data_IF_439694355541
#
_entry.id   IF_439694355541
#
_cell.length_a   1.000
_cell.length_b   1.000
_cell.length_c   1.000
_cell.angle_alpha   90.00
_cell.angle_beta   90.00
_cell.angle_gamma   90.00
#
_symmetry.space_group_name_H-M   'P 1'
#
loop_
_entity.id
_entity.type
_entity.pdbx_description
1 polymer ?
#
# COMPACT_ATOMS: atom_id res chain seq x y z
N UNK A 1 -9.57 12.33 -1.82
CA UNK A 1 -9.47 14.08 -1.32
C UNK A 1 -10.45 14.74 -1.68
N UNK A 2 -10.82 15.75 -1.01
CA UNK A 2 -11.80 16.54 -1.76
C UNK A 2 -11.66 17.75 -2.49
N UNK A 3 -12.40 17.66 -3.35
CA UNK A 3 -12.47 19.02 -4.14
C UNK A 3 -13.73 19.89 -4.01
N UNK A 4 -13.80 20.93 -4.71
CA UNK A 4 -14.93 21.80 -4.88
C UNK A 4 -14.80 22.07 -6.50
N UNK A 5 -16.95 21.89 -6.94
CA UNK A 5 -16.45 22.00 -7.90
C UNK A 5 -17.17 23.77 -8.18
N UNK A 6 -17.29 23.98 -9.15
CA UNK A 6 -18.14 25.50 -9.49
C UNK A 6 -19.62 25.81 -9.29
N UNK A 7 -19.98 24.85 -8.59
CA UNK A 7 -21.61 25.53 -8.10
C UNK A 7 -21.36 24.94 -6.28
N UNK A 8 -20.18 24.93 -5.81
CA UNK A 8 -20.03 25.17 -4.51
C UNK A 8 -20.15 23.58 -3.89
N UNK A 9 -20.41 22.90 -4.59
CA UNK A 9 -20.35 21.14 -3.67
C UNK A 9 -19.39 20.82 -4.02
N UNK A 10 -19.27 19.83 -3.03
CA UNK A 10 -17.93 18.61 -3.05
C UNK A 10 -17.88 17.68 -2.97
N UNK A 11 -16.97 17.29 -4.38
CA UNK A 11 -16.58 15.90 -4.63
C UNK A 11 -15.58 15.56 -3.51
N UNK A 12 -16.15 13.87 -3.61
CA UNK A 12 -15.08 13.01 -2.54
C UNK A 12 -14.65 12.43 -3.27
N UNK A 13 -13.42 12.28 -3.61
CA UNK A 13 -12.40 11.77 -3.91
C UNK A 13 -11.76 10.34 -3.40
N UNK A 14 -12.29 9.36 -4.17
CA UNK A 14 -12.79 7.58 -3.37
C UNK A 14 -11.39 7.36 -3.55
N UNK A 15 -10.62 7.20 -4.41
CA UNK A 15 -9.36 6.41 -5.02
C UNK A 15 -8.26 6.22 -3.76
N UNK A 16 -8.09 4.63 -3.87
CA UNK A 16 -7.56 4.46 -3.27
C UNK A 16 -6.05 4.88 -3.20
N UNK A 17 -5.50 4.79 -2.01
CA UNK A 17 -4.11 5.29 -2.01
C UNK A 17 -2.90 4.94 -0.84
N UNK A 18 -1.93 4.15 -1.05
CA UNK A 18 -1.26 3.77 0.07
C UNK A 18 -0.62 4.49 0.88
N UNK A 19 -0.28 5.81 0.65
CA UNK A 19 -0.09 6.29 1.25
C UNK A 19 -1.05 6.94 2.92
N UNK A 20 -2.25 6.27 2.83
CA UNK A 20 -3.19 6.29 3.89
C UNK A 20 -2.42 5.15 4.92
N UNK A 21 -1.24 4.44 4.54
CA UNK A 21 -0.83 3.85 6.10
C UNK A 21 -0.08 4.59 6.61
N UNK A 22 0.28 6.40 6.29
CA UNK A 22 0.82 7.32 7.44
C UNK A 22 -0.71 7.83 8.84
N UNK A 23 -1.52 7.07 8.30
CA UNK A 23 -2.45 7.52 9.43
C UNK A 23 -2.02 7.29 10.79
N UNK A 24 -1.60 5.68 10.57
CA UNK A 24 -0.97 5.35 12.11
C UNK A 24 0.34 5.57 12.06
N UNK A 25 1.25 5.19 11.25
CA UNK A 25 2.59 5.58 11.37
C UNK A 25 2.86 6.81 11.52
N UNK A 26 2.28 8.05 11.83
CA UNK A 26 2.61 9.06 12.36
C UNK A 26 1.53 9.14 13.72
N UNK A 27 1.01 8.03 14.05
CA UNK A 27 0.79 7.79 15.22
C UNK A 27 -0.85 9.06 15.15
N UNK A 28 -1.55 9.05 14.41
CA UNK A 28 -3.09 9.66 14.45
C UNK A 28 -4.02 8.54 14.87
N UNK A 29 -4.24 7.46 14.99
CA UNK A 29 -5.09 6.47 14.66
C UNK A 29 -3.90 4.90 15.33
N UNK A 30 -4.68 4.00 16.34
CA UNK A 30 -4.06 2.81 16.41
C UNK A 30 -3.72 2.17 15.25
N UNK A 31 -2.80 1.10 15.08
CA UNK A 31 -2.64 -0.01 13.92
C UNK A 31 -4.16 -0.55 14.35
N UNK A 32 -4.86 -0.87 15.04
CA UNK A 32 -5.93 -2.07 15.40
C UNK A 32 -7.33 -1.16 15.50
N UNK A 33 -7.42 -0.01 15.17
CA UNK A 33 -8.07 0.70 14.64
C UNK A 33 -9.47 0.37 13.54
N UNK A 34 -10.43 0.70 13.94
CA UNK A 34 -11.41 -0.48 12.98
C UNK A 34 -11.82 0.47 11.83
N UNK A 35 -11.26 1.15 11.62
CA UNK A 35 -11.04 2.53 10.21
C UNK A 35 -9.54 2.39 9.63
N UNK A 36 -9.21 2.12 10.12
CA UNK A 36 -7.11 1.78 9.83
C UNK A 36 -7.44 0.20 9.55
N UNK A 37 -7.95 -0.58 10.21
CA UNK A 37 -8.11 -2.34 9.47
C UNK A 37 -8.97 -2.07 8.48
N UNK A 38 -9.95 -1.35 8.25
CA UNK A 38 -11.23 -1.59 6.94
C UNK A 38 -9.72 -1.07 5.82
N UNK A 39 -9.57 0.07 5.79
CA UNK A 39 -8.28 0.81 5.29
C UNK A 39 -7.19 0.28 4.50
N UNK A 40 -6.39 -0.50 5.69
CA UNK A 40 -5.75 -1.17 4.80
C UNK A 40 -6.19 -2.38 4.40
N UNK A 41 -7.00 -3.17 4.92
CA UNK A 41 -7.80 -4.17 4.21
C UNK A 41 -8.08 -3.97 2.37
N UNK A 42 -8.46 -2.60 2.48
CA UNK A 42 -8.93 -2.30 0.98
C UNK A 42 -8.21 -1.87 0.17
N UNK A 43 -7.04 -0.99 0.54
CA UNK A 43 -5.85 -0.78 0.22
C UNK A 43 -5.03 -2.01 -0.57
N UNK A 44 -4.98 -3.49 0.29
CA UNK A 44 -4.08 -4.87 -0.01
C UNK A 44 -5.36 -5.21 -1.14
N UNK A 45 -6.80 -5.04 -1.10
CA UNK A 45 -7.23 -5.45 -2.10
C UNK A 45 -7.28 -4.99 -3.26
N UNK A 46 -7.04 -4.21 -3.60
CA UNK A 46 -7.21 -2.93 -4.47
C UNK A 46 -6.22 -2.64 -5.43
N UNK A 47 -5.19 -2.43 -4.43
CA UNK A 47 -3.57 -2.12 -4.78
C UNK A 47 -2.56 -3.36 -5.14
N UNK A 48 -3.01 -4.44 -4.28
CA UNK A 48 -2.09 -5.50 -4.79
C UNK A 48 -2.03 -5.76 -6.56
N UNK A 49 -0.42 -5.90 -6.74
CA UNK A 49 -0.84 -6.49 -8.14
C UNK A 49 -0.41 -8.07 -8.45
N UNK A 50 -2.14 -8.25 -8.56
CA UNK A 50 -2.33 -10.08 -8.80
C UNK A 50 -1.48 -10.31 -10.13
N UNK A 51 0.07 -10.47 -10.27
CA UNK A 51 0.56 -10.23 -11.43
C UNK A 51 1.54 -11.97 -10.68
N UNK A 52 2.80 -12.54 -11.16
CA UNK A 52 3.59 -13.62 -10.77
C UNK A 52 5.00 -12.50 -9.51
N UNK A 53 4.93 -11.31 -9.99
CA UNK A 53 6.18 -10.62 -8.97
C UNK A 53 5.49 -9.88 -7.85
N UNK A 54 3.99 -9.77 -7.85
CA UNK A 54 3.10 -9.35 -6.89
C UNK A 54 3.60 -7.93 -6.41
N UNK A 55 3.56 -7.17 -4.99
CA UNK A 55 3.57 -5.92 -4.70
C UNK A 55 2.34 -4.63 -4.61
N UNK A 56 2.69 -3.83 -4.18
CA UNK A 56 1.57 -2.67 -3.85
C UNK A 56 1.69 -1.73 -4.58
N UNK A 57 0.50 -1.31 -5.25
CA UNK A 57 0.61 0.44 -6.13
C UNK A 57 0.42 1.21 -5.29
N UNK A 58 0.84 2.55 -5.77
CA UNK A 58 0.67 3.51 -4.78
C UNK A 58 -0.47 3.82 -4.97
N UNK A 59 -1.27 4.21 -6.01
CA UNK A 59 -2.68 4.65 -5.97
C UNK A 59 -3.22 4.25 -7.46
N UNK A 60 -4.67 3.90 -7.33
CA UNK A 60 -5.76 3.12 -8.62
C UNK A 60 -5.06 4.10 -9.52
N UNK A 61 -5.10 3.62 -10.64
CA UNK A 61 -4.55 4.31 -11.96
C UNK A 61 -3.41 5.13 -12.17
N UNK A 62 -2.35 4.82 -11.17
CA UNK A 62 -0.91 5.55 -11.69
C UNK A 62 -0.44 5.13 -12.70
N UNK A 63 0.16 6.43 -13.69
CA UNK A 63 0.74 6.38 -14.80
C UNK A 63 1.99 6.49 -15.17
N UNK A 64 2.40 7.08 -13.28
CA UNK A 64 3.82 7.33 -13.67
C UNK A 64 5.11 5.76 -14.18
N UNK A 65 5.73 5.91 -14.43
CA UNK A 65 6.60 4.37 -15.59
C UNK A 65 5.65 2.96 -15.78
N UNK A 66 4.22 3.56 -15.91
CA UNK A 66 3.27 2.36 -16.04
C UNK A 66 3.47 1.86 -17.33
N UNK A 67 3.73 0.35 -17.60
CA UNK A 67 3.63 -0.77 -18.84
C UNK A 67 2.73 -1.34 -19.26
N UNK A 68 1.30 -1.35 -18.05
CA UNK A 68 0.35 -1.81 -18.39
C UNK A 68 -0.88 -1.55 -17.82
N UNK A 69 -1.99 -0.52 -18.62
CA UNK A 69 -3.27 -0.60 -18.42
C UNK A 69 -4.46 -1.32 -17.44
N UNK A 70 -4.12 -3.08 -17.78
CA UNK A 70 -4.81 -3.94 -17.02
C UNK A 70 -4.57 -3.61 -15.79
N UNK A 71 -3.66 -3.36 -15.16
CA UNK A 71 -2.95 -2.94 -13.51
C UNK A 71 -3.49 -2.18 -12.77
N UNK A 72 -3.40 -2.00 -11.43
CA UNK A 72 -3.71 -1.22 -10.62
C UNK A 72 -2.38 -0.13 -10.93
N UNK A 73 -1.44 -0.58 -11.20
CA UNK A 73 0.01 0.35 -11.32
C UNK A 73 1.13 -0.37 -11.23
N UNK A 74 2.17 0.15 -10.81
CA UNK A 74 3.15 -0.42 -10.61
C UNK A 74 3.65 -1.20 -9.03
N UNK A 75 4.35 -2.34 -9.19
CA UNK A 75 4.59 -2.61 -7.77
C UNK A 75 6.17 -1.85 -6.79
N UNK A 76 5.78 -0.99 -6.31
CA UNK A 76 6.67 0.04 -5.64
C UNK A 76 7.36 -0.42 -4.29
N UNK A 77 8.61 -0.79 -3.98
CA UNK A 77 8.77 -1.28 -3.03
C UNK A 77 8.68 -1.01 -1.69
N UNK A 78 8.10 0.62 -1.82
CA UNK A 78 8.20 1.42 -0.67
C UNK A 78 6.61 1.33 -0.21
N UNK A 79 5.94 1.34 -1.46
CA UNK A 79 4.26 1.21 -1.21
C UNK A 79 4.15 -0.49 -0.13
N UNK A 80 4.74 -1.53 -0.70
CA UNK A 80 5.26 -2.82 -0.47
C UNK A 80 5.13 -2.78 0.80
N UNK A 81 6.54 -2.02 1.35
CA UNK A 81 7.07 -2.07 2.43
C UNK A 81 5.94 -1.24 3.50
N UNK A 82 5.36 -0.06 3.47
CA UNK A 82 3.81 0.45 4.19
C UNK A 82 3.34 -0.78 4.04
N UNK A 83 2.58 -1.97 3.41
CA UNK A 83 1.97 -2.99 4.09
C UNK A 83 2.51 -3.75 4.64
N UNK A 84 3.58 -4.24 4.67
CA UNK A 84 4.70 -5.12 5.69
C UNK A 84 4.41 -4.31 7.43
N UNK A 85 5.39 -3.22 7.39
CA UNK A 85 5.36 -2.23 8.38
C UNK A 85 4.09 -2.49 9.41
N UNK A 86 2.54 -1.94 8.78
CA UNK A 86 1.06 -1.87 9.07
C UNK A 86 0.93 -3.61 9.77
N UNK A 87 1.30 -4.55 8.91
CA UNK A 87 1.11 -6.25 9.30
C UNK A 87 1.89 -6.27 10.57
N UNK A 88 3.47 -6.21 10.65
CA UNK A 88 3.94 -6.21 11.48
C UNK A 88 4.09 -5.50 13.25
N UNK A 89 3.73 -4.56 12.50
CA UNK A 89 2.52 -3.60 13.87
C UNK A 89 1.34 -4.28 14.58
N UNK A 90 0.89 -5.41 14.00
CA UNK A 90 -0.26 -5.73 14.46
C UNK A 90 -0.13 -6.99 14.82
N UNK A 91 1.07 -7.40 14.74
CA UNK A 91 1.50 -9.46 14.52
C UNK A 91 1.54 -9.28 16.11
N UNK A 92 0.94 -10.25 16.73
CA UNK A 92 0.86 -10.53 17.90
C UNK A 92 1.89 -11.81 18.63
N UNK A 93 2.35 -12.62 17.38
CA UNK A 93 2.67 -13.99 17.19
C UNK A 93 3.98 -14.11 16.14
N UNK A 94 4.49 -15.41 15.98
CA UNK A 94 5.45 -15.38 15.01
C UNK A 94 4.95 -16.23 13.97
N UNK A 95 3.70 -16.44 14.03
CA UNK A 95 2.67 -16.97 12.83
C UNK A 95 2.60 -15.75 12.12
N UNK A 96 2.02 -14.71 12.76
CA UNK A 96 1.39 -13.37 12.33
C UNK A 96 2.84 -12.68 11.64
N UNK A 97 3.63 -12.93 11.96
CA UNK A 97 5.04 -12.28 11.45
C UNK A 97 5.48 -13.02 10.36
N UNK A 98 4.93 -14.02 10.16
CA UNK A 98 5.18 -14.31 8.85
C UNK A 98 5.04 -13.86 7.40
N UNK A 99 3.90 -13.01 7.85
CA UNK A 99 3.29 -12.46 6.59
C UNK A 99 4.24 -11.41 5.89
N UNK A 100 4.05 -10.47 6.85
CA UNK A 100 5.37 -9.31 7.22
C UNK A 100 6.61 -9.69 6.69
N UNK A 101 7.26 -10.88 7.09
CA UNK A 101 8.51 -10.99 6.86
C UNK A 101 8.67 -11.60 5.06
N UNK A 102 7.87 -12.29 4.52
CA UNK A 102 7.52 -12.61 3.09
C UNK A 102 7.74 -11.42 2.87
N UNK A 103 6.79 -10.55 3.19
CA UNK A 103 7.33 -8.66 2.34
C UNK A 103 8.42 -8.36 1.81
N UNK A 104 8.96 -8.40 3.49
CA UNK A 104 10.51 -7.99 3.13
C UNK A 104 11.28 -8.66 2.47
N UNK A 105 11.32 -9.82 2.09
CA UNK A 105 12.30 -10.80 1.80
C UNK A 105 11.44 -10.74 0.07
N UNK A 106 10.67 -10.28 -0.38
CA UNK A 106 10.46 -9.72 -1.48
C UNK A 106 11.27 -8.49 -2.07
N UNK A 107 10.69 -7.79 -1.17
CA UNK A 107 11.72 -6.54 -1.29
C UNK A 107 13.14 -7.05 -1.48
N UNK A 108 13.42 -7.68 -0.43
CA UNK A 108 15.35 -7.99 -0.68
C UNK A 108 15.64 -8.70 -1.88
N UNK A 109 14.39 -9.90 -2.46
CA UNK A 109 14.99 -10.87 -3.62
C UNK A 109 14.87 -9.42 -4.84
N UNK A 110 14.21 -8.34 -4.92
CA UNK A 110 13.72 -7.72 -6.11
C UNK A 110 14.84 -6.50 -5.58
N UNK A 111 15.73 -6.67 -4.98
CA UNK A 111 17.01 -5.63 -5.04
C UNK A 111 18.03 -5.86 -6.23
N UNK A 112 18.68 -4.77 -6.52
CA UNK A 112 19.68 -5.31 -7.52
C UNK A 112 21.05 -6.35 -6.56
N UNK A 113 21.67 -6.57 -7.35
CA UNK A 113 23.33 -7.41 -6.82
C UNK A 113 23.76 -6.41 -6.05
N UNK A 114 23.81 -4.91 -6.08
CA UNK A 114 24.18 -4.08 -5.14
C UNK A 114 23.58 -3.41 -3.98
N UNK A 115 22.61 -4.32 -3.56
CA UNK A 115 21.85 -3.98 -2.70
C UNK A 115 20.35 -2.58 -3.19
N UNK A 116 20.54 -1.90 -4.30
CA UNK A 116 20.20 -0.89 -4.78
C UNK A 116 18.41 -1.59 -5.15
N UNK A 117 17.22 -0.66 -3.95
CA UNK A 117 15.91 -0.93 -4.82
C UNK A 117 15.84 0.48 -6.38
N UNK A 118 15.71 -0.27 -7.05
CA UNK A 118 15.48 0.80 -8.13
C UNK A 118 14.17 0.18 -9.07
#
# INVERSE_FOLDING_TARGET
MLSREADGSLLVDATCDSSLWGLFAFGLYAPEDPRVEATMAALRQKLWLNTEVGGMARYEGDGYHRENRGYSGNPWFLCTLWLADYLASRAKNDEEMAEPLALLEWVADHALPSGVLA
#
